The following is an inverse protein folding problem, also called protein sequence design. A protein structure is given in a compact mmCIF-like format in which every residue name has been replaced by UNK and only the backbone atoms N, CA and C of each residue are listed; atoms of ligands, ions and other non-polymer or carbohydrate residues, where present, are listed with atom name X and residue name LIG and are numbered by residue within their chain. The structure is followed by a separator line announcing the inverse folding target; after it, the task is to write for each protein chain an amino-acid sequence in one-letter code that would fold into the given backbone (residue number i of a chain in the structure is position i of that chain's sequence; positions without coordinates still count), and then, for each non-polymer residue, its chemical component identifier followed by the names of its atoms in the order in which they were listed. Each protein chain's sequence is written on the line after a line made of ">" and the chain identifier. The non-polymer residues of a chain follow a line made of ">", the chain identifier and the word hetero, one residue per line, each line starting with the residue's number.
data_IF_282236726295
#
_entry.id   IF_282236726295
#
_cell.length_a   1.000
_cell.length_b   1.000
_cell.length_c   1.000
_cell.angle_alpha   90.00
_cell.angle_beta   90.00
_cell.angle_gamma   90.00
#
_symmetry.space_group_name_H-M   'P 1'
#
loop_
_entity.id
_entity.type
_entity.pdbx_description
1 polymer ?
#
# COMPACT_ATOMS: atom_id res chain seq x y z
N UNK A 1 -2.53 7.02 -13.81
CA UNK A 1 -3.48 8.41 -14.30
C UNK A 1 -3.96 9.31 -12.82
N UNK A 2 -4.99 8.40 -11.47
CA UNK A 2 -5.30 9.24 -10.88
C UNK A 2 -4.19 9.09 -9.45
N UNK A 3 -3.21 8.37 -9.39
CA UNK A 3 -2.24 8.36 -8.45
C UNK A 3 -1.46 9.10 -8.89
N UNK A 4 -0.67 9.89 -10.11
CA UNK A 4 -0.11 10.44 -10.41
C UNK A 4 -0.24 11.86 -10.09
N UNK A 5 -2.11 12.12 -10.72
CA UNK A 5 -2.73 13.84 -10.32
C UNK A 5 -2.83 13.79 -8.87
N UNK A 6 -2.58 12.72 -8.09
CA UNK A 6 -3.60 13.40 -6.70
C UNK A 6 -2.09 13.23 -5.92
N UNK A 7 -1.40 12.09 -5.93
CA UNK A 7 -0.31 11.66 -5.36
C UNK A 7 1.03 11.76 -5.95
N UNK A 8 0.86 12.47 -7.21
CA UNK A 8 2.56 12.63 -7.27
C UNK A 8 3.47 11.59 -8.25
N UNK A 9 2.37 10.05 -8.06
CA UNK A 9 3.67 8.63 -8.66
C UNK A 9 4.05 8.98 -10.10
N UNK A 10 5.33 8.72 -10.13
CA UNK A 10 6.19 8.46 -10.93
C UNK A 10 4.73 7.65 -12.45
N UNK A 11 4.80 8.52 -13.38
CA UNK A 11 4.17 7.80 -14.61
C UNK A 11 5.02 6.42 -14.85
N UNK A 12 6.29 6.68 -14.64
CA UNK A 12 7.36 5.80 -15.13
C UNK A 12 7.50 4.35 -14.76
N UNK A 13 6.92 4.45 -13.06
CA UNK A 13 6.76 3.35 -12.23
C UNK A 13 5.75 2.36 -12.61
N UNK A 14 4.91 2.83 -13.26
CA UNK A 14 3.59 1.67 -13.80
C UNK A 14 4.05 0.83 -15.01
N UNK A 15 4.96 1.83 -15.62
CA UNK A 15 5.69 0.85 -16.89
C UNK A 15 6.64 -0.16 -16.30
N UNK A 16 7.39 0.15 -15.44
CA UNK A 16 8.71 -0.59 -14.87
C UNK A 16 8.52 -1.91 -13.81
N UNK A 17 7.06 -1.26 -13.05
CA UNK A 17 6.66 -2.18 -11.50
C UNK A 17 5.28 -2.68 -11.75
N UNK A 18 4.84 -2.19 -12.26
CA UNK A 18 3.40 -2.21 -12.31
C UNK A 18 2.51 -1.47 -10.94
N UNK A 19 1.13 -1.48 -11.36
CA UNK A 19 0.22 -0.18 -10.32
C UNK A 19 0.63 -1.43 -9.06
N UNK A 20 1.00 -2.38 -8.44
CA UNK A 20 0.74 -3.21 -7.22
C UNK A 20 2.28 -3.76 -7.12
N UNK A 21 2.87 -2.61 -6.44
CA UNK A 21 4.55 -2.72 -6.19
C UNK A 21 4.80 -2.30 -4.81
N UNK A 22 5.68 -2.03 -4.63
CA UNK A 22 6.00 -1.74 -3.44
C UNK A 22 6.69 -0.21 -3.71
N UNK A 23 7.24 -0.23 -4.56
CA UNK A 23 7.18 1.22 -5.19
C UNK A 23 6.21 2.42 -5.21
N UNK A 24 5.15 1.72 -5.78
CA UNK A 24 4.51 2.68 -6.33
C UNK A 24 3.50 2.73 -4.52
N UNK A 25 3.22 1.77 -4.01
CA UNK A 25 2.86 1.90 -2.49
C UNK A 25 3.63 3.22 -2.21
N UNK A 26 5.14 3.20 -1.68
CA UNK A 26 5.45 4.00 -1.25
C UNK A 26 5.45 5.47 -1.41
N UNK A 27 5.32 5.84 -3.26
CA UNK A 27 5.29 6.58 -3.56
C UNK A 27 3.99 7.38 -3.35
N UNK A 28 2.74 6.73 -3.07
CA UNK A 28 1.17 7.36 -2.91
C UNK A 28 1.51 7.56 -1.20
N UNK A 29 2.25 6.86 -0.27
CA UNK A 29 1.97 7.14 0.96
C UNK A 29 2.98 8.59 1.29
N UNK A 30 4.18 8.83 0.23
CA UNK A 30 4.82 9.83 0.42
C UNK A 30 3.81 10.76 -0.23
N UNK A 31 3.28 10.62 -1.16
CA UNK A 31 2.22 11.51 -1.79
C UNK A 31 1.51 12.23 -0.57
N UNK A 32 0.79 11.46 -0.74
CA UNK A 32 -0.24 11.39 0.62
C UNK A 32 -0.35 12.74 1.90
N UNK A 33 1.05 11.89 2.22
CA UNK A 33 1.69 12.79 3.34
C UNK A 33 1.84 14.12 3.03
N UNK A 34 2.98 14.29 1.87
CA UNK A 34 2.94 15.97 1.67
C UNK A 34 2.23 16.64 1.29
N UNK A 35 0.93 15.59 0.43
CA UNK A 35 0.21 17.08 -0.04
C UNK A 35 -1.17 17.61 1.18
N UNK A 36 -1.20 16.23 2.40
CA UNK A 36 -2.24 16.39 2.98
C UNK A 36 -1.29 17.25 4.48
N UNK A 37 -0.48 17.25 4.61
CA UNK A 37 0.66 17.82 5.95
C UNK A 37 0.34 17.14 7.06
N UNK A 38 0.03 15.68 6.59
CA UNK A 38 -0.38 15.06 8.07
C UNK A 38 0.99 14.30 8.60
N UNK A 39 0.91 14.33 9.92
CA UNK A 39 2.27 13.38 10.35
C UNK A 39 2.21 11.83 9.65
N UNK A 40 0.91 10.97 9.78
CA UNK A 40 0.81 9.91 9.79
C UNK A 40 0.18 9.94 8.32
N UNK A 41 0.77 8.39 7.24
CA UNK A 41 0.27 8.35 6.23
C UNK A 41 0.25 6.93 5.83
N UNK A 42 -0.84 6.12 5.22
CA UNK A 42 -0.94 4.74 4.84
C UNK A 42 -1.69 5.05 3.46
N UNK A 43 -0.69 3.57 2.50
CA UNK A 43 -1.40 3.86 1.00
C UNK A 43 -1.34 2.18 0.90
N UNK A 44 -2.41 1.96 0.29
CA UNK A 44 -2.75 0.21 -0.46
C UNK A 44 -2.89 0.13 -1.78
N UNK A 45 -2.13 -0.93 -2.26
CA UNK A 45 -2.65 -1.13 -3.98
C UNK A 45 -2.53 -2.66 -4.13
N UNK A 46 -3.42 -3.16 -3.99
CA UNK A 46 -3.68 -4.27 -4.26
C UNK A 46 -4.56 -5.28 -5.41
N UNK A 47 -4.42 -6.22 -5.52
CA UNK A 47 -5.28 -7.16 -6.21
C UNK A 47 -6.87 -7.86 -5.57
N UNK A 48 -7.69 -7.54 -5.76
CA UNK A 48 -8.67 -8.14 -4.52
C UNK A 48 -9.44 -9.00 -5.63
N UNK A 49 -9.53 -8.93 -6.69
CA UNK A 49 -10.03 -10.08 -7.44
C UNK A 49 -11.55 -9.96 -7.50
N UNK A 50 -12.38 -10.65 -8.20
CA UNK A 50 -11.74 -12.32 -8.99
C UNK A 50 -10.81 -12.61 -10.08
N UNK A 51 -10.59 -11.46 -10.86
CA UNK A 51 -9.77 -11.42 -11.84
C UNK A 51 -8.60 -10.05 -11.34
N UNK A 52 -7.82 -9.96 -12.60
CA UNK A 52 -6.86 -9.32 -12.29
C UNK A 52 -5.45 -9.73 -11.74
N UNK A 53 -5.28 -10.74 -11.29
CA UNK A 53 -3.79 -11.93 -10.50
C UNK A 53 -3.25 -11.87 -11.96
N UNK A 54 -2.09 -12.23 -11.87
CA UNK A 54 -0.97 -12.88 -12.54
C UNK A 54 -0.45 -13.79 -11.68
N UNK A 55 0.33 -15.01 -12.40
CA UNK A 55 1.58 -15.83 -11.94
C UNK A 55 2.27 -15.27 -10.91
N UNK A 56 3.19 -13.90 -10.84
CA UNK A 56 3.42 -13.48 -9.58
C UNK A 56 2.97 -12.52 -9.08
N UNK A 57 1.66 -12.02 -9.17
CA UNK A 57 0.97 -11.55 -8.31
C UNK A 57 -0.57 -12.00 -8.78
N UNK A 58 -0.94 -13.11 -7.70
CA UNK A 58 -2.04 -13.68 -7.41
C UNK A 58 -3.24 -12.69 -6.98
N UNK A 59 -4.03 -13.29 -7.36
CA UNK A 59 -5.60 -12.57 -6.43
C UNK A 59 -5.01 -12.68 -4.81
N UNK A 60 -5.36 -11.86 -3.95
CA UNK A 60 -4.79 -11.00 -2.74
C UNK A 60 -3.88 -10.65 -2.77
N UNK A 61 -2.70 -10.03 -3.50
CA UNK A 61 -1.81 -9.71 -3.52
C UNK A 61 -1.86 -8.01 -2.94
N UNK A 62 -1.40 -7.55 -2.06
CA UNK A 62 -1.45 -6.42 -1.46
C UNK A 62 -0.21 -6.00 -1.08
N UNK A 63 0.32 -4.82 -1.72
CA UNK A 63 1.36 -3.79 -0.79
C UNK A 63 0.46 -2.71 0.00
N UNK A 64 1.17 -2.41 0.97
CA UNK A 64 0.68 -1.39 1.80
C UNK A 64 2.02 -0.78 2.32
N UNK A 65 1.90 0.63 2.65
CA UNK A 65 2.84 1.43 3.31
C UNK A 65 2.58 2.15 4.22
N UNK A 66 3.30 2.39 5.41
CA UNK A 66 2.87 3.32 6.49
C UNK A 66 4.11 4.20 6.42
N UNK A 67 3.60 5.68 6.77
CA UNK A 67 4.47 6.52 6.58
C UNK A 67 4.32 7.67 8.51
N UNK A 68 5.24 7.81 8.71
CA UNK A 68 5.66 8.58 9.65
C UNK A 68 6.88 9.58 10.08
N UNK A 69 6.37 10.51 9.62
CA UNK A 69 7.50 12.09 9.13
C UNK A 69 8.25 11.06 8.16
N UNK A 70 9.69 11.27 8.94
CA UNK A 70 10.87 10.78 7.42
C UNK A 70 10.79 8.92 7.49
N UNK A 71 10.05 8.45 8.43
CA UNK A 71 10.15 7.03 8.24
C UNK A 71 8.85 6.34 7.33
N UNK A 72 9.33 5.39 6.50
CA UNK A 72 8.74 4.49 5.43
C UNK A 72 8.79 3.40 5.58
N UNK A 73 7.53 2.40 5.84
CA UNK A 73 7.55 0.80 5.61
C UNK A 73 6.87 0.58 4.69
N UNK A 74 7.23 -0.89 4.77
CA UNK A 74 6.05 -1.33 3.58
C UNK A 74 6.37 -2.65 3.09
N UNK A 75 5.43 -3.00 3.07
CA UNK A 75 5.12 -4.58 2.96
C UNK A 75 4.42 -5.27 2.16
N UNK A 76 4.11 -6.59 1.71
CA UNK A 76 3.52 -7.48 0.54
C UNK A 76 2.66 -8.25 1.84
N UNK A 77 1.19 -8.97 1.01
CA UNK A 77 0.80 -9.71 1.98
C UNK A 77 -0.02 -10.36 0.56
N UNK A 78 -0.47 -11.55 0.92
CA UNK A 78 -1.42 -12.12 0.25
C UNK A 78 -2.42 -12.36 1.07
N UNK A 79 -3.66 -12.09 0.42
CA UNK A 79 -4.74 -12.60 1.75
C UNK A 79 -5.63 -13.60 0.85
N UNK A 80 -6.37 -14.12 1.26
CA UNK A 80 -7.27 -15.55 1.14
C UNK A 80 -8.88 -14.81 1.20
N UNK A 81 -9.24 -15.62 0.61
CA UNK A 81 -10.88 -15.47 0.14
C UNK A 81 -11.27 -14.35 -0.90
N UNK A 82 -12.50 -13.96 -0.90
CA UNK A 82 -13.27 -13.35 -2.11
C UNK A 82 -12.87 -11.77 -2.12
N UNK A 83 -13.05 -11.10 -2.84
CA UNK A 83 -13.47 -9.83 -3.14
C UNK A 83 -13.26 -9.10 -1.87
N UNK A 84 -14.05 -9.28 -1.11
CA UNK A 84 -14.73 -8.47 -0.25
C UNK A 84 -13.31 -8.69 1.41
N UNK A 85 -13.39 -10.25 1.11
CA UNK A 85 -12.36 -10.50 2.25
C UNK A 85 -10.95 -9.54 2.19
N UNK A 86 -10.51 -9.92 0.69
CA UNK A 86 -9.44 -9.28 0.76
C UNK A 86 -9.55 -7.91 1.20
N UNK A 87 -10.55 -6.80 0.91
CA UNK A 87 -10.28 -5.40 1.11
C UNK A 87 -10.88 -5.69 2.89
N UNK A 88 -11.64 -6.50 3.19
CA UNK A 88 -11.69 -6.33 4.89
C UNK A 88 -10.44 -6.69 5.56
N UNK A 89 -9.14 -7.70 5.32
CA UNK A 89 -7.98 -8.09 5.32
C UNK A 89 -7.08 -6.32 5.62
N UNK A 90 -7.38 -6.44 4.22
CA UNK A 90 -6.09 -4.90 3.56
C UNK A 90 -6.44 -4.00 4.54
N UNK A 91 -7.78 -3.72 5.36
CA UNK A 91 -7.88 -2.27 5.99
C UNK A 91 -7.50 -2.50 7.49
N UNK A 92 -7.76 -4.03 7.64
CA UNK A 92 -7.43 -4.40 9.32
C UNK A 92 -5.76 -4.05 9.57
N UNK A 93 -4.92 -4.72 8.87
CA UNK A 93 -3.87 -4.82 8.47
C UNK A 93 -3.07 -3.49 8.27
N UNK A 94 -3.90 -2.96 7.52
CA UNK A 94 -3.51 -1.17 7.36
C UNK A 94 -3.41 -0.51 8.49
N UNK A 95 -4.38 -0.53 9.40
CA UNK A 95 -4.80 0.03 10.58
C UNK A 95 -4.01 -0.50 11.67
N UNK A 96 -3.66 -1.82 11.62
CA UNK A 96 -2.84 -2.51 12.71
C UNK A 96 -1.47 -2.02 12.51
N UNK A 97 -0.85 -1.89 11.16
CA UNK A 97 0.50 -1.35 11.18
C UNK A 97 0.24 0.57 11.28
N UNK A 98 -0.81 0.97 11.23
CA UNK A 98 -0.55 2.20 11.23
C UNK A 98 -0.61 2.80 12.85
N UNK A 99 -1.15 1.85 13.75
CA UNK A 99 -0.93 1.45 15.34
C UNK A 99 0.46 1.47 15.82
N UNK A 100 1.26 0.53 15.37
CA UNK A 100 2.02 0.00 15.67
C UNK A 100 3.59 0.97 15.48
N UNK A 101 3.22 1.44 14.29
CA UNK A 101 4.33 2.79 13.80
C UNK A 101 3.77 4.15 14.56
N UNK A 102 2.59 4.68 14.82
CA UNK A 102 2.51 5.43 16.15
C UNK A 102 2.96 5.01 17.14
N UNK A 103 2.78 3.69 17.75
CA UNK A 103 3.70 3.17 19.19
C UNK A 103 5.48 3.65 18.74
N UNK A 104 6.03 3.94 17.70
CA UNK A 104 7.05 3.58 17.66
C UNK A 104 7.97 2.04 17.12
N UNK A 105 6.88 1.18 16.71
CA UNK A 105 7.41 -0.28 15.89
C UNK A 105 7.66 0.07 14.67
N UNK A 106 7.78 -1.40 14.56
CA UNK A 106 7.99 -1.37 12.69
C UNK A 106 6.68 -2.39 12.12
N UNK A 107 5.95 -1.56 11.37
CA UNK A 107 4.92 -2.15 11.10
C UNK A 107 5.01 -3.48 9.60
N UNK A 108 5.93 -3.09 9.47
CA UNK A 108 6.43 -4.25 8.19
C UNK A 108 7.41 -5.41 9.22
N UNK A 109 7.50 -5.35 10.42
CA UNK A 109 7.86 -6.62 11.21
C UNK A 109 6.54 -7.61 11.21
N UNK A 110 6.52 -8.66 11.29
CA UNK A 110 5.31 -9.64 11.73
C UNK A 110 5.88 -11.22 10.36
#
# INVERSE_FOLDING_TARGET
>A
MQKTLQLGVPAQLFEQVGAVSAEVVRAMARGAQQRSGARFAVAVSGIAGPSGGSTDKPVGTVWIAWADSAQLHTRRYLFAGDRQAVREQTVVAALQGLLCLAAGENPAQG
#
